data_IF_497727939741
#
_entry.id   IF_497727939741
#
_cell.length_a   1.000
_cell.length_b   1.000
_cell.length_c   1.000
_cell.angle_alpha   90.00
_cell.angle_beta   90.00
_cell.angle_gamma   90.00
#
_symmetry.space_group_name_H-M   'P 1'
#
loop_
_entity.id
_entity.type
_entity.pdbx_description
1 polymer ?
#
# COMPACT_ATOMS: atom_id res chain seq x y z
N UNK A 1 25.81 34.06 3.79
CA UNK A 1 24.48 33.91 3.45
C UNK A 1 24.44 32.41 3.09
N UNK A 2 24.37 31.35 4.31
CA UNK A 2 23.73 30.16 4.22
C UNK A 2 22.30 30.05 4.03
N UNK A 3 22.29 29.68 2.77
CA UNK A 3 20.96 28.61 2.79
C UNK A 3 20.86 27.49 3.02
N UNK A 4 20.11 27.33 5.02
CA UNK A 4 20.06 26.45 5.74
C UNK A 4 19.27 25.19 4.22
N UNK A 5 19.52 24.19 3.50
CA UNK A 5 19.44 23.14 2.80
C UNK A 5 18.39 22.49 3.87
N UNK A 6 16.88 22.81 3.81
CA UNK A 6 15.83 21.94 4.47
C UNK A 6 16.21 20.86 4.44
N UNK A 7 16.44 19.61 5.06
CA UNK A 7 16.61 18.27 5.25
C UNK A 7 15.81 17.69 4.71
N UNK A 8 14.94 17.78 3.55
CA UNK A 8 14.11 16.69 2.75
C UNK A 8 14.21 15.67 4.13
N UNK A 9 13.29 15.32 4.30
CA UNK A 9 13.24 13.98 5.09
C UNK A 9 13.32 12.79 3.79
N UNK A 10 14.40 12.06 4.13
CA UNK A 10 15.26 11.08 2.99
C UNK A 10 13.46 9.60 3.37
N UNK A 11 12.21 10.08 3.11
CA UNK A 11 11.81 9.27 2.91
C UNK A 11 11.13 8.04 1.97
N UNK A 12 10.68 7.29 1.93
CA UNK A 12 10.46 6.36 0.84
C UNK A 12 9.62 7.19 -0.22
N UNK A 13 9.46 7.91 -0.18
CA UNK A 13 8.51 8.79 -1.21
C UNK A 13 9.46 9.48 -2.39
N UNK A 14 10.85 9.52 -1.62
CA UNK A 14 11.77 10.29 -3.25
C UNK A 14 12.76 9.03 -3.66
N UNK A 15 13.12 9.02 -5.18
CA UNK A 15 13.12 8.88 -5.41
C UNK A 15 14.51 10.20 -6.22
N UNK A 16 15.67 9.99 -5.60
CA UNK A 16 16.82 10.62 -6.17
C UNK A 16 16.83 10.95 -7.62
N UNK A 17 16.56 12.23 -8.21
CA UNK A 17 16.81 12.18 -9.08
C UNK A 17 17.27 14.05 -9.30
N UNK A 18 18.10 14.13 -10.14
CA UNK A 18 18.56 15.43 -10.68
C UNK A 18 17.67 16.13 -11.12
N UNK A 19 16.58 15.77 -11.82
CA UNK A 19 15.49 16.63 -11.94
C UNK A 19 13.96 16.93 -11.25
N UNK A 20 13.70 17.95 -11.09
CA UNK A 20 12.90 18.30 -9.81
C UNK A 20 11.22 17.52 -9.98
N UNK A 21 10.60 17.80 -11.20
CA UNK A 21 9.88 17.00 -12.35
C UNK A 21 9.60 15.57 -12.10
N UNK A 22 10.80 14.74 -11.42
CA UNK A 22 10.43 13.16 -11.23
C UNK A 22 10.09 13.16 -9.81
N UNK A 23 9.83 14.28 -9.01
CA UNK A 23 10.08 14.42 -7.39
C UNK A 23 8.42 14.55 -6.95
N UNK A 24 8.02 13.30 -6.40
CA UNK A 24 6.79 13.42 -5.95
C UNK A 24 6.61 13.91 -4.17
N UNK A 25 6.28 15.24 -4.19
CA UNK A 25 6.06 15.62 -3.24
C UNK A 25 5.22 15.98 -2.49
N UNK A 26 3.47 16.37 -3.37
CA UNK A 26 2.51 16.66 -2.66
C UNK A 26 1.44 15.13 -3.07
N UNK A 27 0.43 15.40 -2.03
CA UNK A 27 -0.10 14.15 -1.38
C UNK A 27 -1.17 13.74 -2.70
N UNK A 28 -1.82 14.98 -3.37
CA UNK A 28 -2.95 15.22 -4.54
C UNK A 28 -1.92 14.24 -5.75
N UNK A 29 -0.32 14.34 -5.79
CA UNK A 29 0.24 13.67 -6.69
C UNK A 29 0.21 12.17 -6.31
N UNK A 30 0.61 11.32 -4.95
CA UNK A 30 0.02 9.73 -4.62
C UNK A 30 -0.93 9.64 -5.12
N UNK A 31 -1.66 9.88 -4.56
CA UNK A 31 -3.44 9.98 -4.78
C UNK A 31 -3.35 9.65 -5.67
N UNK A 32 -3.14 10.67 -7.04
CA UNK A 32 -3.49 10.78 -8.68
C UNK A 32 -2.98 9.63 -9.01
N UNK A 33 -1.55 9.59 -9.21
CA UNK A 33 -0.58 8.22 -9.58
C UNK A 33 -0.51 7.09 -9.13
N UNK A 34 -0.49 6.51 -7.62
CA UNK A 34 -0.21 5.79 -7.10
C UNK A 34 -2.03 5.44 -6.95
N UNK A 35 -2.31 5.95 -6.25
CA UNK A 35 -3.87 5.23 -5.92
C UNK A 35 -4.95 5.25 -6.71
N UNK A 36 -4.68 5.85 -7.84
CA UNK A 36 -5.62 5.71 -9.15
C UNK A 36 -5.12 4.21 -9.94
N UNK A 37 -3.57 4.04 -10.05
CA UNK A 37 -3.30 3.20 -10.60
C UNK A 37 -3.43 1.59 -9.89
N UNK A 38 -3.51 1.54 -8.46
CA UNK A 38 -3.85 0.50 -8.14
C UNK A 38 -5.03 0.08 -7.98
N UNK A 39 -6.23 1.29 -7.81
CA UNK A 39 -7.84 1.20 -8.03
C UNK A 39 -7.90 0.43 -9.34
N UNK A 40 -7.55 0.47 -10.27
CA UNK A 40 -8.16 0.64 -11.65
C UNK A 40 -7.67 -0.61 -11.98
N UNK A 41 -6.21 -1.42 -11.27
CA UNK A 41 -5.66 -2.53 -11.58
C UNK A 41 -6.80 -3.52 -10.45
N UNK A 42 -7.09 -3.42 -9.58
CA UNK A 42 -7.60 -4.35 -8.61
C UNK A 42 -9.38 -4.32 -9.16
N UNK A 43 -10.02 -2.92 -9.26
CA UNK A 43 -11.00 -3.27 -10.01
C UNK A 43 -11.43 -4.10 -11.41
N UNK A 44 -9.60 -3.68 -12.33
CA UNK A 44 -10.05 -4.41 -13.52
C UNK A 44 -9.87 -5.97 -13.41
N UNK A 45 -9.22 -6.59 -12.21
CA UNK A 45 -9.07 -7.91 -11.53
C UNK A 45 -10.49 -8.22 -11.53
N UNK A 46 -11.11 -7.69 -10.89
CA UNK A 46 -12.40 -7.86 -10.46
C UNK A 46 -13.65 -8.30 -11.19
N UNK A 47 -13.16 -7.73 -12.44
CA UNK A 47 -14.50 -8.27 -13.85
C UNK A 47 -14.27 -9.49 -13.96
N UNK A 48 -13.34 -10.66 -13.73
CA UNK A 48 -13.27 -11.73 -13.62
C UNK A 48 -13.82 -12.69 -12.31
N UNK A 49 -14.69 -13.68 -13.22
CA UNK A 49 -16.02 -14.32 -11.67
C UNK A 49 -14.84 -14.92 -10.45
N UNK A 50 -14.35 -15.55 -11.02
CA UNK A 50 -13.23 -15.81 -10.21
C UNK A 50 -12.52 -15.64 -9.23
N UNK A 51 -12.15 -14.23 -9.70
CA UNK A 51 -11.47 -13.30 -8.24
C UNK A 51 -12.89 -12.72 -7.50
N UNK A 52 -13.63 -12.60 -8.11
CA UNK A 52 -15.23 -12.28 -6.97
C UNK A 52 -15.47 -13.23 -5.84
N UNK A 53 -15.36 -14.80 -6.63
CA UNK A 53 -15.89 -15.71 -5.89
C UNK A 53 -15.22 -15.73 -4.79
N UNK A 54 -13.87 -15.84 -4.91
CA UNK A 54 -12.71 -15.52 -4.09
C UNK A 54 -12.52 -14.39 -3.06
N UNK A 55 -13.16 -13.66 -3.27
CA UNK A 55 -13.61 -11.78 -2.33
C UNK A 55 -14.36 -12.47 -1.63
N UNK A 56 -15.91 -12.99 -2.21
CA UNK A 56 -16.86 -12.53 -1.55
C UNK A 56 -16.54 -14.25 -0.38
N UNK A 57 -15.83 -15.37 -0.13
CA UNK A 57 -15.58 -16.04 0.37
C UNK A 57 -14.27 -15.43 1.51
N UNK A 58 -13.55 -14.32 0.98
CA UNK A 58 -12.71 -13.83 1.74
C UNK A 58 -13.16 -12.64 2.93
N UNK A 59 -14.14 -12.06 2.44
CA UNK A 59 -15.25 -11.34 2.92
C UNK A 59 -16.91 -11.85 4.08
N UNK A 60 -16.70 -13.33 3.68
CA UNK A 60 -17.55 -14.31 5.13
C UNK A 60 -16.36 -14.34 6.46
N UNK A 61 -15.01 -14.28 6.20
CA UNK A 61 -14.37 -14.44 7.29
C UNK A 61 -14.48 -12.97 8.11
N UNK A 62 -14.56 -11.86 7.58
CA UNK A 62 -14.64 -10.50 8.27
C UNK A 62 -15.80 -10.19 8.00
N UNK A 63 -17.06 -10.70 7.87
CA UNK A 63 -18.69 -10.67 8.14
C UNK A 63 -18.57 -11.33 9.92
N UNK A 64 -17.97 -12.68 9.85
CA UNK A 64 -18.39 -13.47 10.73
C UNK A 64 -17.89 -12.94 12.26
N UNK A 65 -16.66 -12.24 12.04
CA UNK A 65 -16.29 -11.86 12.94
C UNK A 65 -15.53 -10.30 12.81
N UNK A 66 -16.91 -9.11 12.22
CA UNK A 66 -16.61 -8.22 12.38
C UNK A 66 -16.10 -7.01 13.38
N UNK A 67 -17.00 -7.32 14.84
CA UNK A 67 -16.50 -7.02 16.21
C UNK A 67 -15.24 -6.93 16.00
N UNK A 68 -14.48 -8.32 16.33
CA UNK A 68 -13.03 -8.02 16.56
C UNK A 68 -12.21 -7.06 15.58
N UNK A 69 -12.20 -7.17 14.24
CA UNK A 69 -11.54 -6.23 13.32
C UNK A 69 -12.02 -4.94 13.41
N UNK A 70 -13.47 -4.84 13.49
CA UNK A 70 -13.49 -3.03 13.79
C UNK A 70 -12.52 -2.86 14.99
N UNK A 71 -12.66 -3.86 16.46
CA UNK A 71 -11.75 -3.35 17.85
C UNK A 71 -10.54 -3.53 16.91
N UNK A 72 -9.97 -3.86 16.41
CA UNK A 72 -8.71 -4.04 15.91
C UNK A 72 -8.55 -2.88 14.78
N UNK A 73 -8.73 -2.50 14.20
CA UNK A 73 -9.04 -1.47 13.05
C UNK A 73 -8.90 0.20 14.24
N UNK A 74 -9.79 0.36 15.00
CA UNK A 74 -10.07 1.43 15.91
C UNK A 74 -8.84 1.45 16.57
N UNK A 75 -8.15 0.63 17.18
CA UNK A 75 -6.92 0.40 18.28
C UNK A 75 -5.82 0.51 17.07
N UNK A 76 -5.55 0.08 16.39
CA UNK A 76 -4.51 0.57 15.45
C UNK A 76 -4.46 1.94 15.06
N UNK A 77 -5.92 2.46 14.16
CA UNK A 77 -5.99 3.89 14.39
C UNK A 77 -5.72 4.69 15.62
N UNK A 78 -5.98 3.96 16.79
CA UNK A 78 -5.54 5.16 18.24
C UNK A 78 -4.07 4.90 18.31
N UNK A 79 -3.91 3.92 17.96
CA UNK A 79 -1.84 3.58 18.12
C UNK A 79 -1.23 4.42 17.16
N UNK A 80 -1.78 4.65 15.73
CA UNK A 80 -0.92 6.07 14.79
C UNK A 80 -1.75 7.32 15.28
N UNK A 81 -2.11 7.62 15.76
CA UNK A 81 -2.61 9.10 16.19
C UNK A 81 -1.58 9.20 17.31
N UNK A 82 -1.31 8.10 18.63
CA UNK A 82 -0.90 8.45 19.47
C UNK A 82 0.83 8.80 19.34
N UNK A 83 1.11 7.52 18.42
CA UNK A 83 2.11 8.03 17.61
C UNK A 83 2.96 9.32 16.81
N UNK A 84 1.52 9.30 16.66
CA UNK A 84 2.18 11.11 15.80
C UNK A 84 2.03 11.50 17.03
N UNK A 85 1.16 11.58 17.99
CA UNK A 85 1.50 12.86 18.95
C UNK A 85 2.86 13.02 19.76
N UNK A 86 3.23 11.82 19.92
CA UNK A 86 4.03 11.20 20.22
C UNK A 86 5.67 12.19 19.60
N UNK A 87 5.40 11.27 18.36
CA UNK A 87 6.83 12.14 17.63
C UNK A 87 7.01 13.06 16.72
N UNK A 88 5.45 13.20 15.86
CA UNK A 88 5.77 13.96 14.73
C UNK A 88 5.00 14.92 15.05
N UNK A 89 4.25 16.09 15.88
CA UNK A 89 4.30 17.28 16.44
C UNK A 89 3.18 18.34 16.06
N UNK A 90 2.10 17.37 15.09
CA UNK A 90 0.84 17.81 14.68
C UNK A 90 -0.19 17.25 14.14
N UNK A 91 -1.47 17.17 14.78
CA UNK A 91 -2.72 16.40 14.26
C UNK A 91 -3.04 17.31 13.68
N UNK A 92 -3.30 17.36 12.68
CA UNK A 92 -4.24 18.42 11.15
C UNK A 92 -4.91 17.42 10.41
N UNK A 93 -6.18 18.07 10.30
CA UNK A 93 -7.03 17.04 8.82
C UNK A 93 -6.52 16.03 8.01
N UNK A 94 -5.14 17.24 7.38
CA UNK A 94 -4.39 16.20 6.32
C UNK A 94 -3.54 15.08 6.70
N UNK A 95 -3.54 14.97 8.14
CA UNK A 95 -2.81 13.57 8.70
C UNK A 95 -3.60 12.24 8.70
N UNK A 96 -5.03 13.20 9.24
CA UNK A 96 -6.19 12.18 9.68
C UNK A 96 -6.37 11.76 7.88
N UNK A 97 -6.27 12.61 6.75
CA UNK A 97 -6.65 12.15 5.44
C UNK A 97 -5.75 10.46 5.05
N UNK A 98 -4.21 11.24 5.59
CA UNK A 98 -3.28 9.99 4.93
C UNK A 98 -3.41 8.98 5.88
N UNK A 99 -3.72 9.09 6.90
CA UNK A 99 -3.97 8.20 7.74
C UNK A 99 -5.22 6.98 7.59
N UNK A 100 -6.68 7.51 6.80
CA UNK A 100 -7.67 7.16 5.81
C UNK A 100 -7.05 6.64 4.22
N UNK A 101 -6.21 6.93 3.70
CA UNK A 101 -5.85 6.85 2.56
C UNK A 101 -4.72 5.48 2.71
N UNK A 102 -3.71 5.23 3.53
CA UNK A 102 -3.13 4.69 4.06
C UNK A 102 -3.90 3.08 4.25
N UNK A 103 -4.99 3.34 4.14
CA UNK A 103 -6.02 2.50 5.25
C UNK A 103 -6.71 2.25 3.54
N UNK A 104 -7.07 2.80 2.69
CA UNK A 104 -7.22 2.56 1.71
C UNK A 104 -6.80 1.98 0.46
N UNK A 105 -5.48 2.34 0.52
CA UNK A 105 -4.41 2.03 -0.73
C UNK A 105 -3.91 0.45 -0.03
N UNK A 106 -3.93 0.11 1.41
CA UNK A 106 -3.89 -1.15 2.01
C UNK A 106 -4.70 -2.34 1.63
N UNK A 107 -6.15 -1.45 1.11
CA UNK A 107 -7.62 -2.54 1.23
C UNK A 107 -6.94 -2.51 -0.64
N UNK A 108 -6.76 -1.84 -1.38
CA UNK A 108 -7.07 -1.90 -2.96
C UNK A 108 -5.27 -2.92 -2.66
N UNK A 109 -4.70 -2.71 -2.36
CA UNK A 109 -3.08 -3.53 -3.00
C UNK A 109 -3.48 -4.83 -2.73
N UNK A 110 -4.06 -5.17 -1.38
CA UNK A 110 -4.12 -6.60 -0.83
C UNK A 110 -5.09 -7.18 -1.57
N UNK A 111 -6.41 -6.69 -2.22
CA UNK A 111 -7.15 -7.30 -3.15
C UNK A 111 -6.65 -7.51 -4.53
N UNK A 112 -5.68 -6.12 -4.85
CA UNK A 112 -5.51 -6.51 -6.14
C UNK A 112 -4.15 -7.64 -6.07
N UNK A 113 -3.20 -7.12 -5.23
CA UNK A 113 -2.15 -8.45 -5.49
C UNK A 113 -1.81 -9.38 -4.60
N UNK A 114 -2.49 -9.79 -3.71
CA UNK A 114 -2.35 -10.43 -3.14
C UNK A 114 -3.58 -11.97 -3.29
N UNK A 115 -4.81 -11.54 -3.50
CA UNK A 115 -5.70 -11.89 -3.96
C UNK A 115 -6.06 -12.33 -4.93
N UNK A 116 -6.48 -11.13 -6.12
CA UNK A 116 -6.56 -11.25 -7.15
C UNK A 116 -5.77 -11.71 -8.67
N UNK A 117 -4.39 -11.44 -8.40
CA UNK A 117 -3.44 -10.98 -9.71
C UNK A 117 -2.55 -12.52 -9.62
N UNK A 118 -2.43 -13.20 -8.47
CA UNK A 118 -2.08 -14.92 -8.24
C UNK A 118 -2.97 -15.87 -8.92
N UNK A 119 -4.24 -15.69 -8.53
CA UNK A 119 -5.62 -16.77 -8.71
C UNK A 119 -5.54 -16.32 -10.60
N UNK A 120 -4.95 -15.03 -11.08
CA UNK A 120 -5.22 -14.81 -12.39
C UNK A 120 -4.30 -15.66 -13.39
N UNK A 121 -3.13 -15.66 -12.66
CA UNK A 121 -1.96 -15.86 -12.50
C UNK A 121 -1.59 -17.29 -13.07
N UNK A 122 -2.57 -18.18 -12.08
CA UNK A 122 -2.39 -19.64 -11.93
C UNK A 122 -3.36 -20.34 -13.14
N UNK A 123 -4.74 -19.83 -12.92
CA UNK A 123 -5.62 -19.81 -13.78
C UNK A 123 -5.12 -19.45 -15.24
N UNK A 124 -5.16 -18.55 -15.76
CA UNK A 124 -4.79 -18.43 -16.80
C UNK A 124 -3.78 -18.36 -17.81
N UNK A 125 -2.56 -18.61 -17.07
CA UNK A 125 -1.15 -18.22 -18.43
C UNK A 125 -0.19 -19.23 -17.46
N UNK A 126 -0.17 -19.68 -16.51
CA UNK A 126 0.64 -20.87 -15.61
C UNK A 126 0.07 -22.26 -15.17
N UNK A 127 -1.13 -22.60 -15.88
CA UNK A 127 -1.87 -24.02 -15.70
C UNK A 127 -0.51 -25.41 -15.15
N UNK A 128 -0.02 -25.06 -15.42
CA UNK A 128 1.42 -25.68 -15.51
C UNK A 128 2.14 -25.35 -14.10
N UNK A 129 2.52 -24.15 -14.25
CA UNK A 129 3.17 -23.62 -13.06
C UNK A 129 2.50 -23.06 -11.74
N UNK A 130 3.17 -23.65 -10.67
CA UNK A 130 2.74 -23.70 -9.12
C UNK A 130 2.37 -22.25 -9.28
N UNK A 131 0.99 -22.09 -7.83
CA UNK A 131 0.71 -21.11 -7.45
C UNK A 131 1.55 -20.18 -7.07
N UNK A 132 2.49 -20.44 -6.72
CA UNK A 132 3.66 -19.80 -5.84
C UNK A 132 4.41 -19.04 -7.25
N UNK A 133 4.39 -19.13 -8.25
CA UNK A 133 4.97 -18.37 -9.12
C UNK A 133 3.98 -17.07 -9.64
N UNK A 134 2.77 -17.46 -9.09
CA UNK A 134 1.63 -16.37 -9.21
C UNK A 134 2.12 -15.09 -8.29
N UNK A 135 2.32 -16.02 -7.51
CA UNK A 135 2.58 -14.68 -6.23
C UNK A 135 3.71 -14.42 -6.52
N UNK A 136 4.97 -14.69 -6.80
CA UNK A 136 6.12 -13.90 -7.11
C UNK A 136 6.14 -12.96 -8.35
N UNK A 137 5.13 -13.34 -9.63
CA UNK A 137 4.97 -12.17 -10.50
C UNK A 137 4.09 -10.83 -10.06
N UNK A 138 2.99 -11.36 -8.93
CA UNK A 138 2.29 -10.70 -8.44
C UNK A 138 3.08 -9.48 -8.20
N UNK A 139 4.08 -9.87 -6.94
CA UNK A 139 4.39 -9.00 -6.30
C UNK A 139 5.80 -8.16 -6.97
N UNK A 140 6.28 -8.82 -8.05
CA UNK A 140 7.15 -8.31 -9.04
C UNK A 140 6.59 -6.84 -9.90
N UNK A 141 5.27 -7.08 -9.96
CA UNK A 141 4.39 -6.36 -10.36
C UNK A 141 4.29 -5.37 -9.30
N UNK A 142 3.56 -5.60 -8.13
CA UNK A 142 3.60 -4.91 -6.99
C UNK A 142 4.90 -3.12 -6.87
N UNK A 143 6.18 -4.15 -6.93
CA UNK A 143 7.27 -3.53 -6.36
C UNK A 143 7.22 -2.34 -7.55
N UNK A 144 7.46 -2.92 -8.82
CA UNK A 144 7.66 -2.38 -10.33
C UNK A 144 6.18 -1.37 -10.23
N UNK A 145 5.25 -1.17 -9.83
CA UNK A 145 4.22 -0.26 -9.82
C UNK A 145 4.72 0.90 -8.87
N UNK A 146 5.68 0.28 -7.73
CA UNK A 146 5.81 1.66 -6.76
C UNK A 146 7.20 2.53 -7.26
N UNK A 147 7.59 1.45 -7.71
CA UNK A 147 8.90 2.07 -8.44
C UNK A 147 8.56 3.34 -9.48
N UNK A 148 7.02 3.41 -10.50
CA UNK A 148 7.07 4.26 -11.56
C UNK A 148 5.82 5.36 -10.65
N UNK A 149 5.19 4.81 -9.91
CA UNK A 149 4.13 5.72 -9.49
C UNK A 149 4.65 6.71 -8.40
N UNK A 150 5.44 5.97 -7.41
CA UNK A 150 5.72 6.85 -6.11
C UNK A 150 7.05 7.11 -6.26
N UNK A 151 7.97 6.48 -7.29
CA UNK A 151 9.35 7.10 -7.46
C UNK A 151 9.94 6.87 -6.46
N UNK A 152 9.68 5.73 -6.03
CA UNK A 152 10.80 5.05 -5.02
C UNK A 152 12.25 5.08 -5.67
N UNK A 153 12.90 4.70 -4.55
CA UNK A 153 14.86 4.44 -4.92
C UNK A 153 14.50 2.36 -5.52
N UNK A 154 15.21 2.18 -5.96
CA UNK A 154 14.97 0.65 -6.54
C UNK A 154 15.17 -0.08 -4.51
N UNK A 155 16.19 0.37 -4.18
CA UNK A 155 16.18 -0.03 -2.50
C UNK A 155 14.74 -0.79 -1.89
N UNK A 156 14.20 0.77 -2.30
CA UNK A 156 12.79 0.63 -0.81
C UNK A 156 11.93 -0.45 -1.99
N UNK A 157 12.05 -0.57 -3.16
CA UNK A 157 11.05 -1.46 -4.14
C UNK A 157 11.69 -2.84 -4.00
N UNK A 158 12.86 -3.33 -4.05
CA UNK A 158 14.03 -4.51 -3.08
C UNK A 158 12.60 -4.83 -1.99
N UNK A 159 12.63 -3.56 -0.71
CA UNK A 159 12.09 -4.38 0.14
C UNK A 159 10.87 -4.47 0.50
N UNK A 160 9.49 -3.48 -0.51
CA UNK A 160 8.50 -3.80 -1.41
C UNK A 160 8.07 -4.87 -1.20
N UNK A 161 9.18 -5.19 -2.70
CA UNK A 161 8.84 -6.80 -2.79
C UNK A 161 9.39 -8.18 -1.99
N UNK A 162 10.06 -8.18 -0.88
CA UNK A 162 10.00 -8.92 0.00
C UNK A 162 8.98 -8.86 0.74
N UNK A 163 8.56 -7.79 1.58
CA UNK A 163 7.64 -7.53 2.35
C UNK A 163 5.96 -8.05 1.42
N UNK A 164 5.83 -8.00 0.45
CA UNK A 164 4.72 -8.36 -0.39
C UNK A 164 4.91 -9.63 -0.68
N UNK A 165 5.68 -10.27 -0.79
CA UNK A 165 5.98 -12.14 -0.61
C UNK A 165 5.43 -12.51 0.82
N UNK A 166 6.19 -11.51 1.79
CA UNK A 166 5.87 -12.22 3.43
C UNK A 166 4.49 -11.75 3.24
N UNK A 167 3.61 -11.18 3.01
CA UNK A 167 2.19 -10.92 3.19
C UNK A 167 1.49 -11.70 2.28
N UNK A 168 2.08 -12.17 1.08
CA UNK A 168 1.62 -13.33 0.16
C UNK A 168 1.34 -14.40 1.34
N UNK A 169 2.90 -15.16 1.93
CA UNK A 169 2.86 -16.04 2.40
C UNK A 169 1.95 -16.04 3.95
N UNK A 170 2.24 -14.72 4.67
CA UNK A 170 0.84 -14.64 5.50
C UNK A 170 -0.72 -14.77 5.12
N UNK A 171 -0.89 -14.05 3.77
CA UNK A 171 -2.36 -14.70 3.33
C UNK A 171 -2.85 -15.89 3.14
N UNK A 172 -1.43 -16.56 2.07
CA UNK A 172 -1.41 -17.80 1.96
C UNK A 172 -1.33 -18.53 2.97
N UNK A 173 -1.33 -18.70 4.55
CA UNK A 173 -1.52 -19.43 5.71
C UNK A 173 -2.70 -19.36 6.46
N UNK A 174 -3.25 -17.52 6.53
CA UNK A 174 -4.50 -17.51 7.46
C UNK A 174 -5.86 -17.75 6.85
N UNK A 175 -5.68 -17.35 5.63
CA UNK A 175 -6.68 -17.65 4.21
C UNK A 175 -7.76 -15.91 4.66
N UNK A 176 -7.16 -14.75 5.36
CA UNK A 176 -7.46 -14.15 6.07
C UNK A 176 -7.04 -12.64 5.39
N UNK A 177 -7.99 -12.05 4.45
CA UNK A 177 -7.65 -10.78 3.66
C UNK A 177 -7.49 -9.48 4.68
N UNK A 178 -8.47 -9.41 5.51
CA UNK A 178 -8.73 -8.69 6.38
C UNK A 178 -7.36 -8.63 7.69
N UNK A 179 -7.16 -9.34 7.97
CA UNK A 179 -5.70 -9.62 8.66
C UNK A 179 -4.36 -8.72 7.97
N UNK A 180 -4.53 -9.26 6.72
CA UNK A 180 -3.54 -8.96 5.78
C UNK A 180 -3.29 -7.48 5.61
N UNK A 181 -4.45 -6.78 5.07
CA UNK A 181 -4.56 -5.54 5.11
C UNK A 181 -4.75 -4.83 6.57
N UNK A 182 -5.40 -5.08 7.53
CA UNK A 182 -4.46 -4.46 8.56
C UNK A 182 -3.10 -4.53 8.89
N UNK A 183 -2.52 -5.59 8.76
CA UNK A 183 -0.97 -5.69 9.03
C UNK A 183 -0.10 -4.56 8.06
N UNK A 184 -0.43 -4.71 6.44
CA UNK A 184 -0.43 -4.00 5.39
C UNK A 184 -0.57 -2.65 5.84
N UNK A 185 -1.52 -2.22 6.73
CA UNK A 185 -1.65 -0.71 6.92
C UNK A 185 -0.81 -0.06 8.09
N UNK A 186 -0.67 -1.35 9.20
CA UNK A 186 0.21 -0.99 9.92
C UNK A 186 1.61 -0.82 9.78
N UNK A 187 2.21 -1.56 8.67
CA UNK A 187 3.23 -1.24 7.97
C UNK A 187 3.50 -0.28 7.08
N UNK A 188 2.74 0.36 6.25
CA UNK A 188 2.49 1.52 5.92
C UNK A 188 2.72 2.83 6.32
N UNK A 189 2.24 2.51 7.20
CA UNK A 189 1.85 3.78 8.15
C UNK A 189 3.40 3.83 9.07
N UNK A 190 3.85 3.20 9.54
CA UNK A 190 5.27 3.22 10.12
C UNK A 190 6.57 3.25 9.19
N UNK A 191 6.65 3.15 7.45
CA UNK A 191 7.34 3.50 6.29
C UNK A 191 7.22 5.41 6.58
N UNK A 192 5.99 5.33 6.56
CA UNK A 192 5.24 6.57 5.69
C UNK A 192 4.52 7.27 6.76
N UNK A 193 4.81 7.84 8.27
CA UNK A 193 3.87 8.11 9.04
C UNK A 193 3.32 9.51 8.88
N UNK A 194 3.99 10.34 8.36
CA UNK A 194 3.71 11.83 8.16
C UNK A 194 3.66 12.01 6.48
N UNK A 195 1.85 12.90 6.20
CA UNK A 195 1.84 12.83 4.86
C UNK A 195 2.52 14.15 4.10
N UNK A 196 2.46 13.72 2.70
CA UNK A 196 3.40 14.16 2.04
C UNK A 196 3.21 15.83 1.94
N UNK A 197 4.27 16.89 2.09
CA UNK A 197 4.19 18.56 2.33
C UNK A 197 3.71 19.12 0.95
N UNK A 198 2.33 19.65 1.53
CA UNK A 198 2.43 20.76 -0.29
C UNK A 198 3.30 21.94 0.14
N UNK A 199 4.66 21.53 -0.23
CA UNK A 199 5.51 22.73 -0.38
C UNK A 199 4.94 23.39 -1.92
N UNK A 200 4.58 24.00 -2.22
CA UNK A 200 4.62 24.86 -3.24
C UNK A 200 6.10 25.43 -2.74
N UNK A 201 6.52 25.41 -3.92
CA UNK A 201 7.59 25.89 -4.68
C UNK A 201 7.43 27.43 -5.18
N UNK A 202 7.03 28.14 -4.25
CA UNK A 202 7.35 29.43 -4.72
C UNK A 202 8.66 30.00 -5.45
N UNK A 203 8.25 30.97 -6.44
CA UNK A 203 8.87 31.23 -7.84
C UNK A 203 9.80 31.87 -7.13
#
# INVERSE_FOLDING_TARGET
MNKSSASISEGRLQRASQNPANYISKFRQVLLRHGTTMSLISFGCMLFPIVLVALFSSLDNLFSNINRYALVSLGLGFFMLLYLRLFSKELNYRQIFWIGYLLFISIVEEIGFRLSLPILFSDSFLKEYNFLFGIFLSNLLFASFHYFTLRWKLKACIFTFLGGIGLSRLFYVTEDLALIILVHWAITFLNTPTAPNNISTEK
#
